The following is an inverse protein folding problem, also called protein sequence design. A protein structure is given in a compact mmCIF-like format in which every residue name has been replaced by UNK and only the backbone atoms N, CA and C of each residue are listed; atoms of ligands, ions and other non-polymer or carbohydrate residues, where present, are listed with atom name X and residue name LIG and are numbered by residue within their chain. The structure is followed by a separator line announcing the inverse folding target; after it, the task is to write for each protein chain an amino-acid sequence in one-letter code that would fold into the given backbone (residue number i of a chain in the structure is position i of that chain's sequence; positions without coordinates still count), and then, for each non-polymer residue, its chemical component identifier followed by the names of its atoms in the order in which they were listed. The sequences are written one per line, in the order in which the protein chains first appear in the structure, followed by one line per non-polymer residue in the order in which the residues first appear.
data_IF_996846920632
#
_entry.id   IF_996846920632
#
_cell.length_a   1.000
_cell.length_b   1.000
_cell.length_c   1.000
_cell.angle_alpha   90.00
_cell.angle_beta   90.00
_cell.angle_gamma   90.00
#
_symmetry.space_group_name_H-M   'P 1'
#
loop_
_entity.id
_entity.type
_entity.pdbx_description
1 polymer ?
#
# COMPACT_ATOMS: atom_id res chain seq x y z
N UNK A 1 -7.79 -14.03 -14.28
CA UNK A 1 -7.47 -15.07 -13.48
C UNK A 1 -6.56 -13.86 -12.58
N UNK A 2 -7.13 -13.95 -10.92
CA UNK A 2 -6.32 -12.81 -10.41
C UNK A 2 -4.77 -13.28 -9.45
N UNK A 3 -4.21 -13.20 -9.77
CA UNK A 3 -2.82 -13.59 -9.20
C UNK A 3 -2.20 -13.27 -8.11
N UNK A 4 -2.85 -14.62 -7.15
CA UNK A 4 -2.30 -14.40 -5.03
C UNK A 4 -0.65 -14.28 -5.40
N UNK A 5 -0.53 -13.01 -4.75
CA UNK A 5 1.08 -13.24 -4.76
C UNK A 5 1.32 -12.78 -2.73
N UNK A 6 1.99 -14.00 -2.80
CA UNK A 6 2.19 -13.82 -0.66
C UNK A 6 3.36 -13.26 -0.64
N UNK A 7 3.92 -12.19 0.23
CA UNK A 7 4.42 -11.44 0.79
C UNK A 7 4.92 -11.85 2.13
N UNK A 8 6.15 -12.71 2.24
CA UNK A 8 6.79 -13.08 4.09
C UNK A 8 8.10 -12.14 4.33
N UNK A 9 7.74 -11.41 5.51
CA UNK A 9 9.34 -10.40 5.60
C UNK A 9 9.05 -10.94 7.14
N UNK A 10 11.00 -11.04 7.24
CA UNK A 10 11.15 -11.10 8.35
C UNK A 10 11.48 -9.79 9.48
N UNK A 11 10.69 -10.05 10.95
CA UNK A 11 11.01 -8.81 11.75
C UNK A 11 11.53 -9.14 12.95
N UNK A 12 12.46 -8.39 13.89
CA UNK A 12 12.90 -8.36 15.01
C UNK A 12 11.08 -8.25 16.42
N UNK A 13 11.44 -8.75 17.40
CA UNK A 13 10.04 -8.63 18.46
C UNK A 13 9.75 -7.40 18.41
N UNK A 14 11.13 -6.29 18.51
CA UNK A 14 10.42 -5.02 18.76
C UNK A 14 9.87 -4.56 17.58
N UNK A 15 10.01 -4.88 16.47
CA UNK A 15 9.67 -4.40 15.21
C UNK A 15 7.91 -4.90 15.31
N UNK A 16 7.65 -6.17 15.50
CA UNK A 16 6.46 -7.32 15.62
C UNK A 16 5.79 -6.36 16.61
N UNK A 17 6.18 -5.62 17.67
CA UNK A 17 5.30 -4.97 18.65
C UNK A 17 4.57 -3.82 17.90
N UNK A 18 5.71 -3.28 17.85
CA UNK A 18 5.44 -1.15 16.72
C UNK A 18 4.37 -1.71 15.56
N UNK A 19 4.24 -3.06 15.05
CA UNK A 19 3.78 -3.39 13.72
C UNK A 19 2.48 -3.79 14.81
N UNK A 20 1.98 -4.28 15.61
CA UNK A 20 0.87 -4.30 15.86
C UNK A 20 0.28 -3.22 16.81
N UNK A 21 1.04 -2.53 17.72
CA UNK A 21 0.30 -0.98 18.36
C UNK A 21 -0.62 -0.11 17.16
N UNK A 22 0.57 -0.06 16.13
CA UNK A 22 0.24 0.51 14.95
C UNK A 22 -0.97 -0.12 14.41
N UNK A 23 -1.23 -1.12 14.86
CA UNK A 23 -2.58 -2.03 13.57
C UNK A 23 -3.75 -1.73 14.43
N UNK A 24 -3.53 -1.69 15.48
CA UNK A 24 -4.31 -1.18 17.34
C UNK A 24 -4.87 0.20 16.94
N UNK A 25 -4.27 1.16 17.10
CA UNK A 25 -4.19 2.91 16.94
C UNK A 25 -4.88 3.24 15.63
N UNK A 26 -4.74 2.42 14.65
CA UNK A 26 -5.05 2.40 13.21
C UNK A 26 -7.03 1.92 13.41
N UNK A 27 -6.90 0.98 14.06
CA UNK A 27 -8.26 0.01 14.04
C UNK A 27 -8.11 -0.66 12.51
N UNK A 28 -7.46 -1.46 12.46
CA UNK A 28 -7.39 -2.76 11.65
C UNK A 28 -7.27 -3.58 12.37
N UNK A 29 -7.98 -4.83 11.64
CA UNK A 29 -8.88 -6.21 12.26
C UNK A 29 -7.82 -6.95 12.47
N UNK A 30 -6.47 -6.76 11.64
CA UNK A 30 -5.35 -7.37 11.67
C UNK A 30 -4.19 -6.86 11.13
N UNK A 31 -3.05 -7.47 11.52
CA UNK A 31 -2.23 -7.24 11.38
C UNK A 31 -1.32 -7.02 9.55
N UNK A 32 -2.32 -7.80 8.84
CA UNK A 32 -2.07 -8.55 7.21
C UNK A 32 -2.69 -7.21 6.65
N UNK A 33 -4.12 -6.66 7.13
CA UNK A 33 -4.99 -5.74 6.78
C UNK A 33 -4.08 -4.95 6.83
N UNK A 34 -3.27 -4.12 7.53
CA UNK A 34 -2.90 -2.82 7.97
C UNK A 34 -1.13 -2.93 6.99
N UNK A 35 -1.24 -4.15 7.18
CA UNK A 35 0.49 -4.33 6.05
C UNK A 35 -0.10 -3.58 4.68
N UNK A 36 -1.26 -4.43 4.42
CA UNK A 36 -1.69 -4.21 2.54
C UNK A 36 -2.09 -2.80 2.56
N UNK A 37 -2.57 -2.19 4.16
CA UNK A 37 -3.32 -0.59 3.59
C UNK A 37 -1.89 0.07 2.98
N UNK A 38 -1.07 -0.12 4.17
CA UNK A 38 0.41 0.76 4.23
C UNK A 38 1.02 0.36 2.59
N UNK A 39 1.02 -0.97 2.21
CA UNK A 39 1.47 -1.03 1.43
C UNK A 39 1.27 -0.89 0.04
N UNK A 40 -0.54 -0.56 -0.05
CA UNK A 40 -1.43 0.69 -1.27
C UNK A 40 -0.62 1.78 -0.92
N UNK A 41 -0.87 2.54 -0.18
CA UNK A 41 -0.86 3.65 0.36
C UNK A 41 0.89 3.78 -0.03
N UNK A 42 1.33 3.29 0.21
CA UNK A 42 3.07 4.02 -0.12
C UNK A 42 3.81 3.02 -1.65
N UNK A 43 2.93 2.84 -2.60
CA UNK A 43 3.17 1.74 -4.24
C UNK A 43 2.96 2.70 -4.86
N UNK A 44 4.19 3.37 -4.23
CA UNK A 44 5.03 4.28 -5.66
C UNK A 44 4.58 3.77 -7.40
N UNK A 45 4.93 2.23 -7.39
CA UNK A 45 4.29 2.39 -8.75
C UNK A 45 2.96 2.56 -9.41
N UNK A 46 2.02 2.27 -8.43
CA UNK A 46 0.81 2.60 -8.84
C UNK A 46 0.28 4.13 -8.79
N UNK A 47 0.93 5.15 -7.90
CA UNK A 47 0.93 6.46 -7.67
C UNK A 47 1.22 6.99 -9.30
N UNK A 48 2.76 6.47 -9.48
CA UNK A 48 3.25 6.66 -10.92
C UNK A 48 2.35 6.93 -11.71
N UNK A 49 1.84 5.61 -12.02
CA UNK A 49 1.22 4.88 -12.82
C UNK A 49 -0.48 5.63 -13.55
N UNK A 50 -0.94 6.44 -12.04
CA UNK A 50 -2.42 7.35 -11.58
C UNK A 50 -2.14 8.79 -12.42
N UNK A 51 -0.60 8.86 -12.10
CA UNK A 51 -0.20 10.22 -12.63
C UNK A 51 -0.13 10.79 -13.88
N UNK A 52 0.76 9.78 -14.58
CA UNK A 52 1.26 9.51 -15.87
C UNK A 52 0.10 9.84 -16.65
N UNK A 53 -1.35 8.59 -16.12
CA UNK A 53 -2.72 8.44 -16.79
C UNK A 53 -3.30 10.00 -16.95
N UNK A 54 -3.67 10.63 -15.81
CA UNK A 54 -3.42 11.79 -15.37
C UNK A 54 -3.64 13.43 -16.54
N UNK A 55 -1.79 12.63 -16.48
CA UNK A 55 -1.14 13.62 -17.43
C UNK A 55 -1.57 13.38 -18.78
N UNK A 56 -1.62 12.36 -19.51
CA UNK A 56 -2.11 11.96 -20.94
C UNK A 56 -3.84 12.89 -20.88
N UNK A 57 -4.81 12.45 -19.59
CA UNK A 57 -6.16 13.23 -20.17
C UNK A 57 -5.97 14.39 -19.73
N UNK A 58 -5.24 15.36 -19.34
CA UNK A 58 -5.70 16.56 -19.01
C UNK A 58 -4.55 17.18 -20.24
N UNK A 59 -3.16 16.58 -20.74
CA UNK A 59 -2.99 17.37 -22.35
C UNK A 59 -3.57 17.33 -23.47
N UNK A 60 -4.42 15.91 -23.40
CA UNK A 60 -5.57 15.45 -24.49
C UNK A 60 -6.56 16.70 -24.46
N UNK A 61 -7.43 17.28 -23.33
CA UNK A 61 -8.31 18.14 -22.95
C UNK A 61 -7.78 19.35 -23.23
N UNK A 62 -6.44 20.01 -23.66
CA UNK A 62 -6.14 21.21 -24.10
C UNK A 62 -5.76 21.69 -25.35
N UNK A 63 -5.56 20.34 -26.27
CA UNK A 63 -5.74 20.05 -28.02
C UNK A 63 -6.87 19.91 -28.63
#
# INVERSE_FOLDING_TARGET
MVSNHRIVVRVTKSQLERIRNNTEATGHSTISAYLRSLALEHDNPLQAKVHEIYQVFVNKAET
#
